data_IF_970512023825
#
_entry.id   IF_970512023825
#
_cell.length_a   1.000
_cell.length_b   1.000
_cell.length_c   1.000
_cell.angle_alpha   90.00
_cell.angle_beta   90.00
_cell.angle_gamma   90.00
#
_symmetry.space_group_name_H-M   'P 1'
#
loop_
_entity.id
_entity.type
_entity.pdbx_description
1 polymer ?
#
# COMPACT_ATOMS: atom_id res chain seq x y z
N UNK A 1 3.98 9.37 3.84
CA UNK A 1 3.93 9.26 2.24
C UNK A 1 4.15 7.32 2.41
N UNK A 2 3.76 6.86 1.30
CA UNK A 2 3.59 5.52 1.32
C UNK A 2 5.01 5.52 0.60
N UNK A 3 6.25 4.18 1.18
CA UNK A 3 7.45 4.30 -0.10
C UNK A 3 6.68 2.94 -0.62
N UNK A 4 7.57 2.68 -1.89
CA UNK A 4 7.32 1.71 -3.07
C UNK A 4 7.45 0.43 -2.11
N UNK A 5 8.09 0.02 -1.16
CA UNK A 5 8.38 -1.26 -0.53
C UNK A 5 7.25 -1.74 0.37
N UNK A 6 6.76 -0.63 0.77
CA UNK A 6 4.99 -0.64 1.58
C UNK A 6 4.28 -1.45 0.91
N UNK A 7 4.42 -0.77 -0.10
CA UNK A 7 3.22 -1.18 -1.10
C UNK A 7 3.11 -2.46 -1.55
N UNK A 8 4.54 -2.66 -2.41
CA UNK A 8 5.05 -4.05 -2.51
C UNK A 8 4.46 -5.52 -1.46
N UNK A 9 4.91 -4.86 0.04
CA UNK A 9 4.65 -5.67 1.16
C UNK A 9 2.95 -5.63 1.32
N UNK A 10 2.60 -4.74 1.50
CA UNK A 10 0.91 -4.75 1.42
C UNK A 10 0.36 -5.99 0.54
N UNK A 11 0.68 -5.66 -0.75
CA UNK A 11 0.08 -6.70 -1.79
C UNK A 11 0.91 -8.14 -1.21
N UNK A 12 1.90 -8.12 -0.94
CA UNK A 12 2.19 -10.06 -0.99
C UNK A 12 1.69 -10.09 0.49
N UNK A 13 1.51 -9.31 1.44
CA UNK A 13 0.65 -9.42 2.53
C UNK A 13 -0.67 -10.48 2.43
N UNK A 14 -1.56 -9.41 1.50
CA UNK A 14 -2.81 -9.49 1.13
C UNK A 14 -3.17 -10.63 0.28
N UNK A 15 -1.81 -11.68 -0.46
CA UNK A 15 -1.54 -12.07 -1.63
C UNK A 15 -2.60 -11.43 -2.48
N UNK A 16 -1.99 -10.25 -3.23
CA UNK A 16 -2.67 -9.57 -4.25
C UNK A 16 -1.53 -9.25 -5.23
N UNK A 17 -2.29 -9.69 -6.32
CA UNK A 17 -1.21 -9.56 -8.10
C UNK A 17 -1.61 -7.53 -7.70
N UNK A 18 -0.84 -6.92 -8.56
CA UNK A 18 -0.89 -5.50 -9.03
C UNK A 18 -2.09 -5.38 -9.78
N UNK A 19 -3.28 -6.14 -10.48
CA UNK A 19 -4.30 -6.70 -10.81
C UNK A 19 -5.12 -6.29 -9.95
N UNK A 20 -5.42 -6.92 -8.88
CA UNK A 20 -6.01 -7.37 -7.85
C UNK A 20 -5.95 -5.42 -6.89
N UNK A 21 -4.61 -4.79 -6.74
CA UNK A 21 -4.67 -3.52 -6.29
C UNK A 21 -5.69 -2.57 -7.25
N UNK A 22 -5.19 -2.39 -8.56
CA UNK A 22 -5.91 -1.57 -9.92
C UNK A 22 -7.28 -1.89 -9.45
N UNK A 23 -7.85 -3.00 -9.43
CA UNK A 23 -9.54 -2.62 -9.28
C UNK A 23 -9.66 -2.11 -7.66
N UNK A 24 -9.40 -2.73 -6.68
CA UNK A 24 -9.35 -2.04 -5.33
C UNK A 24 -9.15 -0.44 -5.10
N UNK A 25 -8.14 0.50 -6.09
CA UNK A 25 -7.55 1.88 -6.24
C UNK A 25 -8.11 2.48 -7.09
N UNK A 26 -8.91 1.71 -7.93
CA UNK A 26 -8.89 2.78 -9.32
C UNK A 26 -7.35 2.61 -9.92
N UNK A 27 -6.04 2.62 -10.01
CA UNK A 27 -5.30 3.27 -10.69
C UNK A 27 -4.79 1.93 -11.43
N UNK A 28 -4.35 2.50 -12.78
CA UNK A 28 -3.99 1.44 -13.64
C UNK A 28 -2.80 0.29 -13.52
N UNK A 29 -3.01 -0.58 -13.98
CA UNK A 29 -1.42 -1.67 -13.71
C UNK A 29 -0.30 -1.10 -14.13
N UNK A 30 -0.49 -0.24 -15.07
CA UNK A 30 1.07 0.36 -15.88
C UNK A 30 1.48 1.44 -14.54
N UNK A 31 0.65 2.13 -13.82
CA UNK A 31 1.29 2.84 -12.91
C UNK A 31 1.51 2.51 -11.78
N UNK A 32 1.06 1.41 -11.10
CA UNK A 32 1.04 0.34 -10.15
C UNK A 32 2.90 0.10 -10.24
N UNK A 33 2.97 -0.56 -11.61
CA UNK A 33 3.99 -1.10 -12.13
C UNK A 33 5.22 -0.12 -11.83
N UNK A 34 4.80 1.10 -12.42
CA UNK A 34 6.35 2.24 -12.53
C UNK A 34 6.41 2.30 -10.99
N UNK A 35 5.41 2.52 -9.90
CA UNK A 35 5.55 2.83 -8.77
C UNK A 35 6.41 2.41 -8.07
N UNK A 36 5.99 1.11 -7.83
CA UNK A 36 6.57 -0.10 -7.16
C UNK A 36 8.38 -0.69 -7.76
N UNK A 37 8.48 0.13 -8.54
CA UNK A 37 9.53 -0.16 -9.30
C UNK A 37 10.56 0.83 -8.70
N UNK A 38 10.37 2.10 -8.34
CA UNK A 38 10.95 3.21 -7.87
C UNK A 38 11.13 2.92 -6.56
N UNK A 39 12.54 3.24 -6.01
CA UNK A 39 12.76 3.54 -4.54
C UNK A 39 12.85 4.56 -3.86
N UNK A 40 11.97 5.52 -4.39
CA UNK A 40 12.16 7.31 -3.63
C UNK A 40 10.94 7.30 -4.03
N UNK A 41 10.55 8.49 -2.70
CA UNK A 41 8.79 9.09 -2.70
C UNK A 41 8.30 9.79 -3.79
N UNK A 42 7.18 9.18 -3.84
CA UNK A 42 6.83 9.24 -5.49
C UNK A 42 5.85 10.52 -5.32
N UNK A 43 6.83 11.93 -5.15
CA UNK A 43 6.21 13.44 -4.72
C UNK A 43 4.83 13.78 -6.05
N UNK A 44 5.31 13.25 -7.15
CA UNK A 44 4.69 13.72 -8.05
C UNK A 44 3.00 12.44 -8.45
N UNK A 45 2.78 12.05 -7.59
CA UNK A 45 1.67 10.88 -7.48
C UNK A 45 0.81 11.55 -6.19
N UNK A 46 0.37 12.25 -5.76
CA UNK A 46 -0.17 12.55 -3.96
C UNK A 46 -1.63 12.17 -4.15
N UNK A 47 -2.35 11.92 -5.02
CA UNK A 47 -3.54 11.72 -5.49
C UNK A 47 -3.70 10.52 -5.69
N UNK A 48 -2.71 10.09 -6.57
CA UNK A 48 -2.36 8.35 -6.83
C UNK A 48 -2.45 7.42 -5.56
N UNK A 49 -1.31 8.47 -4.76
CA UNK A 49 -0.98 7.02 -3.99
C UNK A 49 -2.17 7.64 -2.51
N UNK A 50 -2.82 8.28 -2.24
CA UNK A 50 -3.96 8.35 -1.80
C UNK A 50 -5.02 7.28 -2.00
N UNK A 51 -5.52 7.03 -3.04
CA UNK A 51 -5.76 6.20 -3.34
C UNK A 51 -5.53 4.74 -3.02
N UNK A 52 -3.96 4.27 -3.56
CA UNK A 52 -3.61 3.61 -3.48
C UNK A 52 -4.07 3.31 -1.64
N UNK A 53 -3.11 4.09 -1.10
CA UNK A 53 -3.55 3.93 0.52
C UNK A 53 -4.70 3.24 1.00
N UNK A 54 -5.86 4.15 1.13
CA UNK A 54 -7.10 3.74 0.98
C UNK A 54 -7.34 2.44 0.64
N UNK A 55 -7.31 2.34 -0.29
CA UNK A 55 -7.61 0.88 -0.76
C UNK A 55 -7.14 -0.31 -0.04
N UNK A 56 -5.72 -0.07 0.76
CA UNK A 56 -4.56 -1.14 1.22
C UNK A 56 -5.70 -0.95 2.92
N UNK A 57 -5.62 0.19 2.81
CA UNK A 57 -6.64 0.36 4.41
C UNK A 57 -7.69 -0.55 4.85
N UNK A 58 -8.54 0.03 3.48
CA UNK A 58 -9.87 -0.94 3.14
C UNK A 58 -9.87 -2.87 3.76
N UNK A 59 -9.15 -2.70 3.07
CA UNK A 59 -8.61 -4.34 2.82
C UNK A 59 -8.11 -4.93 4.17
N UNK A 60 -7.00 -4.04 5.11
CA UNK A 60 -7.14 -4.23 6.30
C UNK A 60 -5.80 -4.15 6.82
N UNK A 61 -4.67 -3.54 5.94
CA UNK A 61 -3.54 -3.25 5.73
C UNK A 61 -3.36 -1.97 7.24
N UNK A 62 -2.60 -1.77 7.71
CA UNK A 62 -2.32 -0.68 8.53
C UNK A 62 -0.49 -0.29 8.71
N UNK A 63 -0.61 0.81 7.86
CA UNK A 63 0.76 1.41 7.47
C UNK A 63 1.18 2.26 8.69
N UNK A 64 2.57 1.67 8.93
CA UNK A 64 3.55 1.79 10.28
C UNK A 64 4.60 3.01 9.83
N UNK A 65 4.34 4.16 9.82
CA UNK A 65 5.50 5.19 10.12
C UNK A 65 6.75 4.96 10.75
N UNK A 66 7.94 5.51 10.31
CA UNK A 66 9.09 5.65 11.23
C UNK A 66 9.25 5.97 12.11
N UNK A 67 9.80 6.13 13.43
CA UNK A 67 9.60 6.61 14.44
C UNK A 67 11.66 6.40 15.08
N UNK A 68 11.17 6.81 16.43
CA UNK A 68 12.76 6.26 17.22
C UNK A 68 13.14 4.92 17.82
N UNK A 69 12.00 4.89 17.54
CA UNK A 69 12.11 2.79 17.45
C UNK A 69 12.53 1.96 16.14
N UNK A 70 11.95 2.39 15.04
CA UNK A 70 12.31 1.63 13.92
C UNK A 70 11.86 2.31 12.69
N UNK A 71 11.80 1.68 11.37
CA UNK A 71 11.87 2.30 10.12
C UNK A 71 10.46 1.80 10.12
N UNK A 72 9.87 2.60 9.04
CA UNK A 72 8.61 2.80 8.38
C UNK A 72 7.74 0.62 8.13
N UNK A 73 6.59 0.59 8.12
CA UNK A 73 6.40 -1.28 8.05
C UNK A 73 5.00 -0.93 7.82
N UNK A 74 4.45 -2.00 7.94
CA UNK A 74 3.09 -2.14 7.87
C UNK A 74 2.40 -3.65 8.63
N UNK A 75 1.29 -3.86 8.76
CA UNK A 75 0.66 -5.04 9.46
C UNK A 75 -0.37 -5.05 9.08
N UNK A 76 -1.15 -5.92 9.55
CA UNK A 76 -2.44 -6.67 9.44
C UNK A 76 -3.44 -5.86 10.25
N UNK A 77 -4.58 -5.38 10.23
CA UNK A 77 -5.22 -4.85 10.79
C UNK A 77 -6.04 -6.46 11.68
N UNK A 78 -6.02 -6.07 12.86
CA UNK A 78 -7.30 -7.19 13.84
C UNK A 78 -7.69 -7.36 13.18
N UNK A 79 -8.37 -8.73 12.81
CA UNK A 79 -9.91 -8.58 12.24
C UNK A 79 -10.84 -8.27 13.00
N UNK A 80 -11.89 -7.93 12.85
CA UNK A 80 -13.26 -7.83 13.56
C UNK A 80 -13.84 -9.30 13.25
N UNK A 81 -14.18 -9.86 14.72
CA UNK A 81 -14.80 -10.83 14.72
C UNK A 81 -16.83 -10.61 14.35
N UNK A 82 -17.01 -11.35 13.10
CA UNK A 82 -18.10 -11.64 12.98
C UNK A 82 -19.64 -12.39 13.32
N UNK A 83 -20.18 -11.67 13.65
CA UNK A 83 -20.65 -12.94 14.23
C UNK A 83 -21.86 -13.35 14.25
#
# INVERSE_FOLDING_TARGET
MLESAQIRAARALLGWRQQDLSKASGVGTATIRRIEKSDWAMTGYVSTMVRIQAAFEEAGIQFIDDDENGGYGLRLAKKKRKR
#
